data_IF_311273804371
#
_entry.id   IF_311273804371
#
_cell.length_a   1.000
_cell.length_b   1.000
_cell.length_c   1.000
_cell.angle_alpha   90.00
_cell.angle_beta   90.00
_cell.angle_gamma   90.00
#
_symmetry.space_group_name_H-M   'P 1'
#
loop_
_entity.id
_entity.type
_entity.pdbx_description
1 polymer ?
#
# COMPACT_ATOMS: atom_id res chain seq x y z
N UNK A 1 -22.10 -5.54 -2.28
CA UNK A 1 -21.12 -4.39 -2.16
C UNK A 1 -21.29 -4.12 -0.59
N UNK A 2 -20.08 -4.55 0.32
CA UNK A 2 -20.15 -4.43 1.95
C UNK A 2 -19.63 -2.53 2.32
N UNK A 3 -20.51 -2.42 2.94
CA UNK A 3 -20.39 -1.02 3.41
C UNK A 3 -18.89 -0.76 3.57
N UNK A 4 -18.25 0.39 2.99
CA UNK A 4 -17.01 0.60 3.18
C UNK A 4 -16.92 1.76 3.97
N UNK A 5 -17.16 0.94 5.48
CA UNK A 5 -17.62 2.04 6.59
C UNK A 5 -16.75 1.71 8.04
N UNK A 6 -16.00 2.57 8.46
CA UNK A 6 -14.72 1.40 9.40
C UNK A 6 -14.98 3.16 10.66
N UNK A 7 -13.79 2.76 11.33
CA UNK A 7 -13.97 3.56 12.51
C UNK A 7 -12.62 4.94 12.20
N UNK A 8 -13.11 6.20 12.00
CA UNK A 8 -12.17 6.74 11.75
C UNK A 8 -11.25 6.98 12.75
N UNK A 9 -10.08 7.15 13.83
CA UNK A 9 -9.11 7.50 14.35
C UNK A 9 -9.90 9.41 14.98
N UNK A 10 -9.88 10.14 13.27
CA UNK A 10 -9.75 11.45 13.38
C UNK A 10 -11.38 11.74 13.95
N UNK A 11 -11.96 11.31 13.00
CA UNK A 11 -13.50 11.97 13.78
C UNK A 11 -13.88 11.41 14.46
N UNK A 12 -13.34 10.40 15.14
CA UNK A 12 -14.05 9.94 16.16
C UNK A 12 -15.24 9.08 16.37
N UNK A 13 -15.58 8.36 14.38
CA UNK A 13 -16.65 7.53 14.17
C UNK A 13 -16.67 7.31 13.39
N UNK A 14 -17.65 6.18 12.99
CA UNK A 14 -17.64 5.29 11.82
C UNK A 14 -18.01 6.20 10.68
N UNK A 15 -16.88 5.52 9.47
CA UNK A 15 -17.11 6.87 8.32
C UNK A 15 -16.64 5.94 7.04
N UNK A 16 -17.46 6.28 6.12
CA UNK A 16 -17.57 5.47 4.83
C UNK A 16 -15.63 6.53 4.29
N UNK A 17 -15.08 5.03 3.99
CA UNK A 17 -13.67 5.46 3.40
C UNK A 17 -13.84 4.98 1.56
N UNK A 18 -12.81 5.51 1.27
CA UNK A 18 -12.16 5.41 -0.45
C UNK A 18 -10.61 4.86 -0.41
N UNK A 19 -10.56 3.13 -1.26
CA UNK A 19 -9.41 2.81 -1.08
C UNK A 19 -8.58 3.98 -2.74
N UNK A 20 -6.96 4.12 -2.17
CA UNK A 20 -6.59 4.91 -3.26
C UNK A 20 -5.32 3.68 -3.51
N UNK A 21 -4.50 3.91 -4.60
CA UNK A 21 -3.02 3.50 -4.50
C UNK A 21 -2.47 5.04 -4.63
N UNK A 22 -1.13 4.64 -3.53
CA UNK A 22 -0.20 5.70 -3.25
C UNK A 22 1.56 4.99 -3.31
N UNK A 23 2.42 5.68 -3.19
CA UNK A 23 3.58 5.67 -3.83
C UNK A 23 4.30 5.54 -2.51
N UNK A 24 5.43 4.18 -2.00
CA UNK A 24 5.72 4.40 -0.66
C UNK A 24 7.39 4.12 -1.24
N UNK A 25 8.28 4.94 -1.09
CA UNK A 25 9.78 4.84 -1.17
C UNK A 25 10.09 4.14 0.35
N UNK A 26 11.28 3.03 0.13
CA UNK A 26 11.37 1.84 0.93
C UNK A 26 13.23 1.43 0.49
N UNK A 27 13.81 1.57 1.77
CA UNK A 27 15.01 1.00 1.12
C UNK A 27 15.31 -0.57 1.57
N UNK A 28 16.18 -1.13 0.81
CA UNK A 28 15.88 -2.87 1.09
C UNK A 28 17.44 -2.69 0.56
N UNK A 29 18.31 -3.28 1.40
CA UNK A 29 19.69 -3.74 0.83
C UNK A 29 20.57 -2.27 0.44
N UNK A 30 20.35 -1.72 0.90
CA UNK A 30 21.19 -0.32 0.45
C UNK A 30 20.43 0.54 -1.25
N UNK A 31 19.13 -0.59 -1.65
CA UNK A 31 18.75 0.19 -2.79
C UNK A 31 17.62 0.71 -2.34
N UNK A 32 17.18 1.96 -2.98
CA UNK A 32 15.63 2.65 -2.83
C UNK A 32 14.82 2.06 -4.24
N UNK A 33 13.44 1.52 -3.24
CA UNK A 33 12.11 1.03 -4.12
C UNK A 33 11.44 1.87 -3.76
N UNK A 34 10.84 2.28 -5.00
CA UNK A 34 9.34 2.94 -4.89
C UNK A 34 8.17 1.34 -5.42
N UNK A 35 7.12 1.39 -4.30
CA UNK A 35 6.25 0.37 -3.70
C UNK A 35 4.79 0.99 -3.99
N UNK A 36 3.97 0.71 -4.54
CA UNK A 36 2.55 1.13 -4.84
C UNK A 36 1.48 0.38 -3.85
N UNK A 37 1.08 0.88 -2.63
CA UNK A 37 -0.14 0.38 -2.25
C UNK A 37 -1.19 0.65 -1.93
N UNK A 38 -1.90 0.13 -1.03
CA UNK A 38 -3.23 0.63 -1.33
C UNK A 38 -3.53 1.54 0.44
N UNK A 39 -3.99 2.56 0.61
CA UNK A 39 -4.42 3.21 1.89
C UNK A 39 -5.83 3.33 1.08
N UNK A 40 -6.18 3.67 2.76
CA UNK A 40 -7.73 3.72 2.92
C UNK A 40 -7.73 5.47 3.37
N UNK A 41 -8.47 6.29 2.85
CA UNK A 41 -9.08 7.81 3.28
C UNK A 41 -10.44 7.72 3.72
N UNK A 42 -10.27 8.49 4.86
CA UNK A 42 -11.92 8.92 5.37
C UNK A 42 -12.47 9.55 4.30
N UNK A 43 -13.33 9.61 3.94
CA UNK A 43 -14.29 10.60 3.09
C UNK A 43 -15.01 11.61 3.19
N UNK A 44 -14.45 12.18 4.83
CA UNK A 44 -15.06 13.08 5.57
C UNK A 44 -14.17 14.00 5.92
N UNK A 45 -13.46 13.80 6.80
CA UNK A 45 -11.81 14.56 7.07
C UNK A 45 -10.35 13.97 5.94
N UNK A 46 -10.37 13.34 4.82
CA UNK A 46 -9.35 13.02 4.23
C UNK A 46 -8.70 12.21 4.72
N UNK A 47 -8.37 12.10 6.28
CA UNK A 47 -7.30 11.27 6.62
C UNK A 47 -7.30 9.60 6.57
N UNK A 48 -6.03 9.41 6.77
CA UNK A 48 -5.94 7.83 6.37
C UNK A 48 -6.31 6.83 7.98
N UNK A 49 -7.08 5.46 6.85
CA UNK A 49 -7.66 4.62 8.46
C UNK A 49 -7.00 3.87 7.90
N UNK A 50 -6.88 2.93 9.37
CA UNK A 50 -6.48 1.70 9.21
C UNK A 50 -7.25 0.66 9.27
N UNK A 51 -7.50 -0.03 7.65
CA UNK A 51 -9.08 -1.07 7.90
C UNK A 51 -8.12 -2.25 7.89
N UNK A 52 -9.08 -3.08 8.88
CA UNK A 52 -8.15 -4.30 9.02
C UNK A 52 -8.04 -5.18 7.88
N UNK A 53 -6.71 -5.85 7.88
CA UNK A 53 -6.71 -6.72 6.40
C UNK A 53 -6.00 -6.37 5.29
N UNK A 54 -5.74 -4.40 5.38
CA UNK A 54 -4.82 -4.30 4.58
C UNK A 54 -3.85 -3.88 4.19
N UNK A 55 -3.51 -3.85 5.69
CA UNK A 55 -2.07 -4.35 6.14
C UNK A 55 -1.37 -5.31 5.34
N UNK A 56 -1.81 -6.59 5.98
CA UNK A 56 -1.64 -8.13 5.16
C UNK A 56 -1.61 -8.34 3.48
N UNK A 57 -2.66 -7.47 3.35
CA UNK A 57 -2.99 -7.26 1.36
C UNK A 57 -1.36 -6.50 0.90
N UNK A 58 -1.09 -5.59 1.34
CA UNK A 58 0.07 -4.82 0.84
C UNK A 58 1.29 -5.11 1.39
N UNK A 59 1.25 -5.67 2.48
CA UNK A 59 2.74 -6.41 2.87
C UNK A 59 2.45 -7.67 1.46
N UNK A 60 2.02 -8.52 1.21
CA UNK A 60 1.69 -9.57 -0.05
C UNK A 60 2.18 -8.16 -1.47
N UNK A 61 1.46 -7.29 -1.57
CA UNK A 61 1.74 -6.72 -2.84
C UNK A 61 3.11 -6.64 -2.97
N UNK A 62 3.93 -5.91 -1.84
CA UNK A 62 5.65 -5.39 -2.01
C UNK A 62 5.96 -6.22 -1.92
N UNK A 63 5.89 -7.92 -1.43
CA UNK A 63 6.78 -8.36 -1.67
C UNK A 63 6.43 -9.03 -2.85
N UNK A 64 5.48 -9.38 -3.54
CA UNK A 64 5.30 -9.30 -5.19
C UNK A 64 5.86 -8.41 -5.89
N UNK A 65 5.88 -7.34 -5.93
CA UNK A 65 6.55 -6.07 -6.55
C UNK A 65 8.17 -6.15 -6.30
N UNK A 66 8.51 -6.65 -5.03
CA UNK A 66 9.72 -6.68 -4.92
C UNK A 66 10.61 -7.92 -5.66
N UNK A 67 9.93 -8.73 -5.80
CA UNK A 67 10.26 -10.48 -6.25
C UNK A 67 10.48 -10.19 -8.06
N UNK A 68 9.52 -9.46 -8.59
CA UNK A 68 9.22 -8.70 -9.62
C UNK A 68 10.37 -8.00 -10.07
N UNK A 69 10.66 -6.83 -9.24
CA UNK A 69 11.52 -5.90 -9.64
C UNK A 69 12.98 -6.38 -9.35
N UNK A 70 13.52 -7.25 -8.62
CA UNK A 70 15.04 -8.06 -8.50
C UNK A 70 15.32 -8.98 -9.39
N UNK A 71 14.01 -9.77 -9.79
CA UNK A 71 14.51 -10.48 -11.04
C UNK A 71 14.38 -9.83 -12.79
N UNK A 72 13.93 -8.95 -12.79
CA UNK A 72 14.04 -7.88 -13.51
C UNK A 72 15.33 -7.26 -13.83
N UNK A 73 15.85 -7.18 -12.42
CA UNK A 73 17.33 -6.33 -12.49
C UNK A 73 18.56 -7.45 -12.05
N UNK A 74 18.51 -8.97 -12.39
CA UNK A 74 18.93 -9.64 -12.63
C UNK A 74 19.01 -10.34 -13.84
N UNK A 75 17.95 -9.90 -15.14
CA UNK A 75 18.05 -10.53 -15.83
C UNK A 75 18.88 -9.12 -16.75
N UNK A 76 18.66 -8.10 -16.42
CA UNK A 76 19.15 -7.00 -16.83
C UNK A 76 20.87 -7.10 -16.92
N UNK A 77 21.57 -7.64 -15.77
CA UNK A 77 22.45 -7.70 -15.66
C UNK A 77 23.32 -9.24 -16.29
N UNK A 78 22.81 -9.52 -16.82
CA UNK A 78 22.76 -11.37 -17.69
C UNK A 78 22.68 -10.82 -19.50
N UNK A 79 22.00 -9.87 -20.05
CA UNK A 79 21.73 -9.69 -20.87
C UNK A 79 22.39 -8.28 -21.27
N UNK A 80 22.58 -7.26 -20.32
CA UNK A 80 23.44 -6.27 -20.56
C UNK A 80 25.02 -6.27 -20.62
#
# INVERSE_FOLDING_TARGET
>A
MENQRDFCTECRRETNYTLKKIKINRTIREKEYAFEITAAFCNECGGEMGIPGLMDYNMKEIDEQYRHSNILQRLECYYG
#
